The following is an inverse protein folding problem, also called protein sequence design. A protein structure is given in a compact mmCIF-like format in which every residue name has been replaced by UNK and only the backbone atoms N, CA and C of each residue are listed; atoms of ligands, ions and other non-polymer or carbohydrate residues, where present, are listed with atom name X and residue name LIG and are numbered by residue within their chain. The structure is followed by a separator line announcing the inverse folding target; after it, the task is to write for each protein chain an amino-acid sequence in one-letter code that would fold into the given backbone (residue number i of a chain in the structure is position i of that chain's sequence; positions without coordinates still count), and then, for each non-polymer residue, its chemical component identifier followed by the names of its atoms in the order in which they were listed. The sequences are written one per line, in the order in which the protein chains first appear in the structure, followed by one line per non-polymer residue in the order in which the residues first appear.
data_IF_277150057866
#
_entry.id   IF_277150057866
#
_cell.length_a   1.000
_cell.length_b   1.000
_cell.length_c   1.000
_cell.angle_alpha   90.00
_cell.angle_beta   90.00
_cell.angle_gamma   90.00
#
_symmetry.space_group_name_H-M   'P 1'
#
loop_
_entity.id
_entity.type
_entity.pdbx_description
1 polymer ?
#
# COMPACT_ATOMS: atom_id res chain seq x y z
N UNK A 1 -36.72 14.39 36.89
CA UNK A 1 -37.47 14.66 35.62
C UNK A 1 -35.93 13.94 35.44
N UNK A 2 -35.82 13.09 33.88
CA UNK A 2 -34.62 12.62 33.04
C UNK A 2 -34.20 13.92 31.83
N UNK A 3 -33.01 14.43 32.24
CA UNK A 3 -32.41 15.24 31.05
C UNK A 3 -31.89 14.01 29.87
N UNK A 4 -32.92 14.61 28.54
CA UNK A 4 -32.40 14.06 27.28
C UNK A 4 -31.06 14.95 26.31
N UNK A 5 -29.92 13.64 26.63
CA UNK A 5 -28.82 14.25 25.95
C UNK A 5 -28.64 15.07 24.55
N UNK A 6 -28.44 16.09 24.60
CA UNK A 6 -28.77 17.12 23.41
C UNK A 6 -27.84 16.14 22.38
N UNK A 7 -28.78 15.86 21.20
CA UNK A 7 -27.69 15.48 19.65
C UNK A 7 -26.98 16.69 19.57
N UNK A 8 -25.68 16.31 19.36
CA UNK A 8 -25.50 17.50 18.90
C UNK A 8 -25.37 17.09 17.14
N UNK A 9 -25.57 17.90 16.60
CA UNK A 9 -25.88 18.34 14.99
C UNK A 9 -24.51 18.58 14.67
N UNK A 10 -23.41 17.66 13.68
CA UNK A 10 -22.17 17.92 13.30
C UNK A 10 -22.66 18.73 11.35
N UNK A 11 -22.25 19.75 11.41
CA UNK A 11 -22.57 20.81 10.42
C UNK A 11 -21.12 20.16 9.70
N UNK A 12 -21.59 19.52 8.47
CA UNK A 12 -20.22 19.04 7.61
C UNK A 12 -20.59 20.11 6.46
N UNK A 13 -19.47 21.17 6.11
CA UNK A 13 -19.29 22.15 5.10
C UNK A 13 -19.81 21.74 3.85
N UNK A 14 -20.50 21.66 2.77
CA UNK A 14 -20.35 20.95 1.46
C UNK A 14 -19.39 21.68 0.73
N UNK A 15 -18.36 21.30 0.47
CA UNK A 15 -17.17 22.12 -0.56
C UNK A 15 -17.68 20.58 -1.24
N UNK A 16 -18.19 20.81 -2.38
CA UNK A 16 -18.21 20.37 -3.87
C UNK A 16 -16.64 19.49 -4.31
N UNK A 17 -17.09 18.36 -3.69
CA UNK A 17 -15.97 17.73 -4.38
C UNK A 17 -15.73 18.22 -5.75
N UNK A 18 -15.09 18.87 -6.06
CA UNK A 18 -14.36 19.17 -7.60
C UNK A 18 -13.77 17.70 -7.85
N UNK A 19 -14.98 16.77 -9.07
CA UNK A 19 -14.15 15.68 -9.66
C UNK A 19 -12.89 16.39 -10.64
N UNK A 20 -11.80 16.13 -10.12
CA UNK A 20 -10.15 16.03 -10.44
C UNK A 20 -9.99 15.47 -11.71
N UNK A 21 -10.94 14.87 -12.11
CA UNK A 21 -10.71 13.48 -13.40
C UNK A 21 -11.17 14.80 -14.91
N UNK A 22 -10.57 15.62 -15.62
CA UNK A 22 -10.82 16.48 -16.78
C UNK A 22 -11.42 15.36 -17.53
N UNK A 23 -12.39 15.16 -17.79
CA UNK A 23 -13.15 14.56 -19.33
C UNK A 23 -12.73 13.06 -19.15
N UNK A 24 -14.50 12.65 -19.47
CA UNK A 24 -13.96 10.43 -19.42
C UNK A 24 -13.58 9.89 -20.10
N UNK A 25 -12.18 10.58 -20.91
CA UNK A 25 -11.29 9.99 -22.08
C UNK A 25 -10.54 8.83 -20.92
N UNK A 26 -10.60 8.02 -20.23
CA UNK A 26 -9.53 7.00 -19.74
C UNK A 26 -9.06 6.78 -21.29
N UNK A 27 -7.75 7.04 -22.10
CA UNK A 27 -7.46 6.10 -22.61
C UNK A 27 -6.40 4.86 -22.49
N UNK A 28 -7.75 3.86 -22.35
CA UNK A 28 -7.65 2.88 -22.49
C UNK A 28 -6.27 1.71 -23.70
N UNK A 29 -5.58 1.18 -22.27
CA UNK A 29 -4.26 1.20 -23.09
C UNK A 29 -4.61 0.12 -24.99
N UNK A 30 -3.70 0.87 -25.84
CA UNK A 30 -4.25 0.35 -26.63
C UNK A 30 -3.50 -1.07 -26.93
N UNK A 31 -4.64 -1.79 -28.06
CA UNK A 31 -4.35 -3.28 -27.88
C UNK A 31 -2.73 -3.39 -29.11
N UNK A 32 -1.55 -3.97 -28.27
CA UNK A 32 -0.68 -4.29 -28.74
C UNK A 32 0.99 -3.39 -28.77
N UNK A 33 0.58 -2.66 -27.71
CA UNK A 33 1.84 -1.76 -26.64
C UNK A 33 2.34 -2.87 -25.94
N UNK A 34 3.89 -3.92 -26.43
CA UNK A 34 4.81 -3.99 -25.47
C UNK A 34 4.50 -3.59 -23.83
N UNK A 35 3.66 -3.45 -22.87
CA UNK A 35 3.94 -2.61 -21.58
C UNK A 35 5.25 -3.52 -21.12
N UNK A 36 6.17 -2.52 -20.57
CA UNK A 36 7.13 -2.92 -19.69
C UNK A 36 6.86 -3.41 -18.59
N UNK A 37 6.99 -4.13 -17.82
CA UNK A 37 7.02 -5.16 -16.79
C UNK A 37 6.86 -4.17 -16.04
N UNK A 38 6.18 -4.29 -14.80
CA UNK A 38 5.85 -3.44 -13.93
C UNK A 38 7.49 -3.64 -12.92
N UNK A 39 7.98 -4.19 -12.17
CA UNK A 39 9.75 -4.82 -11.87
C UNK A 39 10.97 -3.99 -13.53
N UNK A 40 10.47 -4.06 -14.37
CA UNK A 40 11.46 -3.28 -15.49
C UNK A 40 11.14 -1.45 -15.15
N UNK A 41 9.59 -1.52 -15.11
CA UNK A 41 9.46 0.41 -14.94
C UNK A 41 10.58 0.39 -13.29
N UNK A 42 9.82 -0.18 -12.46
CA UNK A 42 10.31 -0.03 -10.85
C UNK A 42 11.90 0.12 -11.36
N UNK A 43 12.57 -0.22 -11.80
CA UNK A 43 14.39 -0.75 -11.82
C UNK A 43 14.39 0.87 -12.46
N UNK A 44 13.65 1.37 -13.97
CA UNK A 44 14.14 2.08 -14.46
C UNK A 44 13.67 3.76 -13.85
N UNK A 45 13.02 3.65 -13.16
CA UNK A 45 12.03 5.29 -12.64
C UNK A 45 11.85 4.89 -11.28
N UNK A 46 12.26 4.16 -10.32
CA UNK A 46 12.12 3.72 -9.09
C UNK A 46 10.47 4.05 -8.43
N UNK A 47 10.09 4.91 -7.33
CA UNK A 47 9.00 5.05 -7.40
C UNK A 47 7.87 5.55 -8.40
N UNK A 48 8.70 6.47 -8.83
CA UNK A 48 7.57 7.14 -9.97
C UNK A 48 7.35 6.14 -11.02
N UNK A 49 7.47 5.22 -11.16
CA UNK A 49 6.36 3.51 -11.46
C UNK A 49 4.89 3.67 -11.05
N UNK A 50 5.05 4.29 -9.95
CA UNK A 50 3.66 3.80 -9.15
C UNK A 50 3.63 5.25 -8.40
N UNK A 51 2.27 5.99 -9.07
CA UNK A 51 1.53 6.97 -8.61
C UNK A 51 1.30 6.99 -7.04
N UNK A 52 0.71 5.52 -6.56
CA UNK A 52 0.64 5.63 -4.99
C UNK A 52 2.00 5.76 -4.32
N UNK A 53 3.47 5.21 -4.86
CA UNK A 53 4.67 5.50 -4.13
C UNK A 53 4.64 6.99 -3.94
N UNK A 54 4.85 7.95 -5.09
CA UNK A 54 5.02 9.04 -5.02
C UNK A 54 4.02 9.69 -4.03
N UNK A 55 2.47 9.67 -4.38
CA UNK A 55 1.80 10.39 -2.91
C UNK A 55 2.23 9.81 -1.82
N UNK A 56 2.02 8.78 -1.51
CA UNK A 56 3.03 8.49 0.06
C UNK A 56 4.46 8.49 -0.07
N UNK A 57 5.18 8.91 -0.82
CA UNK A 57 6.32 9.47 -0.56
C UNK A 57 7.57 8.07 -0.27
N UNK A 58 6.96 7.01 -0.58
CA UNK A 58 7.28 5.39 -0.53
C UNK A 58 8.42 5.54 -1.20
N UNK A 59 9.54 4.98 -0.46
CA UNK A 59 11.42 5.21 -1.14
C UNK A 59 11.37 3.15 -1.59
N UNK A 60 11.53 3.20 -2.58
CA UNK A 60 12.31 1.20 -2.65
C UNK A 60 13.29 1.63 -2.51
N UNK A 61 13.33 0.44 -1.54
CA UNK A 61 15.21 0.16 -0.76
C UNK A 61 15.69 -0.76 -1.70
N UNK A 62 15.29 -2.41 -1.57
CA UNK A 62 15.38 -3.32 -2.06
C UNK A 62 14.35 -4.55 -2.91
N UNK A 63 14.35 -4.97 -3.88
CA UNK A 63 13.30 -5.73 -4.24
C UNK A 63 14.04 -7.20 -4.85
N UNK A 64 13.46 -8.95 -4.88
CA UNK A 64 14.25 -9.47 -5.47
C UNK A 64 13.25 -11.03 -4.90
N UNK A 65 13.33 -12.17 -5.91
CA UNK A 65 13.83 -13.24 -4.84
C UNK A 65 12.33 -13.52 -3.64
N UNK A 66 11.14 -13.20 -4.54
CA UNK A 66 9.79 -12.79 -3.55
C UNK A 66 10.23 -11.79 -2.15
N UNK A 67 10.96 -11.21 -2.13
CA UNK A 67 11.19 -9.96 -1.13
C UNK A 67 10.80 -8.74 -1.56
N UNK A 68 10.56 -7.71 -0.92
CA UNK A 68 11.01 -6.40 -0.50
C UNK A 68 10.80 -5.68 0.56
N UNK A 69 11.22 -4.74 0.37
CA UNK A 69 11.70 -3.22 1.39
C UNK A 69 11.76 -2.05 0.80
N UNK A 70 10.76 -1.55 1.37
CA UNK A 70 10.00 -0.23 1.38
C UNK A 70 10.76 0.90 2.26
N UNK A 71 10.56 1.78 2.60
CA UNK A 71 10.84 3.19 3.79
C UNK A 71 9.86 4.56 3.36
N UNK A 72 8.94 5.02 4.20
CA UNK A 72 8.50 6.33 4.23
C UNK A 72 8.02 6.89 5.36
N UNK A 73 8.92 8.49 5.29
CA UNK A 73 8.91 9.08 6.31
C UNK A 73 7.27 9.46 6.86
N UNK A 74 6.72 9.57 8.25
CA UNK A 74 5.62 9.71 9.08
C UNK A 74 5.48 11.36 8.32
N UNK A 75 4.22 11.59 8.18
CA UNK A 75 4.21 13.17 8.08
C UNK A 75 3.25 13.69 8.67
N UNK A 76 2.54 14.71 8.88
CA UNK A 76 1.47 14.91 10.08
C UNK A 76 0.12 15.09 9.21
N UNK A 77 0.17 14.82 8.08
CA UNK A 77 -0.73 14.84 6.47
C UNK A 77 -1.64 13.16 7.17
N UNK A 78 -0.69 12.32 7.68
CA UNK A 78 -0.97 11.06 7.67
C UNK A 78 -1.37 10.19 8.65
N UNK A 79 -1.54 11.64 9.78
CA UNK A 79 -1.65 11.02 11.23
C UNK A 79 -3.60 11.50 11.29
N UNK A 80 -3.72 10.64 12.67
CA UNK A 80 -5.17 10.07 12.23
C UNK A 80 -5.47 11.08 13.78
N UNK A 81 -7.32 11.47 14.19
CA UNK A 81 -7.37 12.80 14.77
C UNK A 81 -6.77 12.29 15.97
N UNK A 82 -6.33 11.16 17.16
CA UNK A 82 -5.31 11.28 18.19
C UNK A 82 -3.94 11.09 18.05
N UNK A 83 -3.63 11.66 16.70
CA UNK A 83 -2.16 12.32 16.81
C UNK A 83 -1.31 11.03 16.48
N UNK A 84 -1.67 9.94 16.19
CA UNK A 84 -0.91 8.41 15.40
C UNK A 84 -0.89 8.46 14.11
N UNK A 85 -0.26 7.52 13.55
CA UNK A 85 -0.11 7.51 11.90
C UNK A 85 -1.46 6.71 11.97
N UNK A 86 -2.02 6.55 10.78
CA UNK A 86 -3.62 6.16 10.34
C UNK A 86 -3.16 4.88 10.12
N UNK A 87 -4.19 3.78 10.83
CA UNK A 87 -3.99 2.39 10.73
C UNK A 87 -3.66 1.46 9.38
N UNK A 88 -5.07 2.86 7.79
CA UNK A 88 -4.84 2.54 6.95
C UNK A 88 -3.79 2.56 6.26
N UNK A 89 -2.80 3.34 6.89
CA UNK A 89 -1.02 3.98 6.16
C UNK A 89 -0.41 3.01 6.27
N UNK A 90 -0.19 2.15 7.32
CA UNK A 90 0.23 0.55 7.84
C UNK A 90 -0.24 -0.27 6.93
N UNK A 91 -1.59 -0.75 6.85
CA UNK A 91 -2.25 -1.47 5.54
C UNK A 91 -1.64 -1.22 4.42
N UNK A 92 -1.41 -0.43 3.87
CA UNK A 92 -1.44 0.18 2.37
C UNK A 92 0.32 0.56 1.94
N UNK A 93 0.92 1.00 3.18
CA UNK A 93 2.49 0.25 3.38
C UNK A 93 3.29 -1.07 3.16
N UNK A 94 2.39 -2.40 3.73
CA UNK A 94 2.50 -3.68 3.73
C UNK A 94 2.20 -4.20 2.57
N UNK A 95 0.92 -3.79 2.39
CA UNK A 95 0.57 -4.21 0.91
C UNK A 95 1.47 -3.91 -0.75
N UNK A 96 1.80 -2.78 -0.62
CA UNK A 96 2.78 -2.25 -1.57
C UNK A 96 3.62 -3.59 -1.17
N UNK A 97 4.63 -3.31 -0.32
CA UNK A 97 4.95 -4.39 -0.26
C UNK A 97 5.58 -5.49 -0.17
N UNK A 98 4.41 -5.97 0.24
CA UNK A 98 3.98 -7.69 -0.19
C UNK A 98 3.82 -7.73 -1.53
N UNK A 99 3.35 -6.71 -2.05
CA UNK A 99 2.84 -6.94 -4.12
C UNK A 99 4.12 -6.93 -4.24
N UNK A 100 4.72 -5.60 -4.09
CA UNK A 100 6.23 -5.77 -4.67
C UNK A 100 6.91 -7.21 -4.62
N UNK A 101 6.92 -8.05 -3.45
CA UNK A 101 7.43 -9.24 -3.51
C UNK A 101 7.09 -10.09 -4.15
N UNK A 102 5.65 -9.93 -4.41
CA UNK A 102 5.31 -10.56 -5.42
C UNK A 102 5.50 -10.92 -6.58
N UNK A 103 5.33 -9.65 -7.21
CA UNK A 103 5.95 -8.76 -8.53
C UNK A 103 6.85 -9.69 -9.23
N UNK A 104 8.29 -10.12 -8.28
CA UNK A 104 10.07 -10.51 -8.64
C UNK A 104 10.03 -11.61 -9.19
N UNK A 105 8.06 -12.63 -8.86
CA UNK A 105 8.28 -14.05 -8.88
C UNK A 105 7.12 -14.29 -10.01
N UNK A 106 6.25 -13.38 -10.49
CA UNK A 106 5.41 -13.55 -11.99
C UNK A 106 5.76 -13.28 -12.95
N UNK A 107 5.43 -14.46 -13.59
CA UNK A 107 6.16 -14.60 -15.23
C UNK A 107 5.57 -12.91 -15.72
N UNK A 108 5.93 -13.17 -17.03
CA UNK A 108 5.47 -11.88 -17.84
C UNK A 108 4.23 -11.58 -18.20
N UNK A 109 3.33 -12.60 -18.26
CA UNK A 109 1.73 -12.64 -18.85
C UNK A 109 1.07 -13.03 -16.82
N UNK A 110 1.74 -12.82 -16.12
CA UNK A 110 0.71 -13.09 -14.57
C UNK A 110 0.26 -11.74 -14.32
N UNK A 111 -0.37 -11.50 -13.64
CA UNK A 111 -0.77 -10.47 -12.62
C UNK A 111 -1.33 -10.95 -11.37
N UNK A 112 -1.32 -9.68 -10.72
CA UNK A 112 -2.33 -10.27 -9.25
C UNK A 112 -3.25 -9.83 -8.59
N UNK A 113 -4.49 -9.64 -8.19
CA UNK A 113 -5.14 -9.64 -7.50
C UNK A 113 -5.68 -9.84 -6.09
N UNK A 114 -5.53 -8.81 -4.92
CA UNK A 114 -5.64 -8.77 -3.42
C UNK A 114 -6.77 -10.17 -2.68
N UNK A 115 -7.14 -10.83 -2.61
CA UNK A 115 -8.21 -11.93 -2.48
C UNK A 115 -8.25 -11.04 -0.53
N UNK A 116 -7.31 -11.47 -0.08
CA UNK A 116 -7.70 -11.04 1.53
C UNK A 116 -5.99 -10.57 2.00
N UNK A 117 -6.74 -9.99 3.13
CA UNK A 117 -5.70 -8.89 3.88
C UNK A 117 -6.08 -8.80 5.51
N UNK A 118 -5.20 -9.28 5.96
CA UNK A 118 -5.29 -9.12 7.85
C UNK A 118 -4.27 -8.19 8.43
N UNK A 119 -4.29 -7.59 9.27
CA UNK A 119 -3.20 -6.82 9.67
C UNK A 119 -3.38 -6.40 11.21
N UNK A 120 -2.48 -7.22 11.82
CA UNK A 120 -2.56 -6.41 13.68
C UNK A 120 -1.67 -5.74 13.83
N UNK A 121 -2.38 -4.26 14.56
CA UNK A 121 -1.66 -3.26 14.63
C UNK A 121 -1.02 -3.76 16.34
N UNK A 122 0.30 -3.28 16.25
CA UNK A 122 0.98 -3.57 17.74
C UNK A 122 1.82 -2.79 18.19
N UNK A 123 2.02 -1.64 17.84
CA UNK A 123 2.34 -0.12 18.36
C UNK A 123 2.38 1.29 17.24
N UNK A 124 1.79 1.85 17.89
CA UNK A 124 1.79 3.32 17.41
C UNK A 124 3.00 3.71 17.39
N UNK A 125 3.15 4.73 16.01
CA UNK A 125 4.46 6.06 15.74
C UNK A 125 3.48 7.09 15.36
N UNK A 126 4.04 8.61 15.73
CA UNK A 126 3.66 9.85 15.31
C UNK A 126 4.65 10.62 14.69
N UNK A 127 5.82 10.08 14.30
CA UNK A 127 6.60 10.99 13.43
C UNK A 127 8.38 9.72 13.51
N UNK A 128 9.09 9.94 12.49
CA UNK A 128 10.34 9.63 12.04
C UNK A 128 9.72 8.55 11.05
N UNK A 129 10.51 7.62 10.52
CA UNK A 129 10.42 7.18 9.17
C UNK A 129 10.34 5.61 9.84
N UNK A 130 9.16 4.51 9.12
CA UNK A 130 8.80 3.38 9.18
C UNK A 130 9.38 2.63 8.00
N UNK A 131 9.52 1.17 8.35
CA UNK A 131 10.46 0.29 7.14
C UNK A 131 9.54 -0.60 6.84
N UNK A 132 8.28 -0.97 5.82
CA UNK A 132 7.92 -2.06 5.16
C UNK A 132 8.85 -3.12 4.60
N UNK A 133 8.50 -4.79 4.82
CA UNK A 133 9.11 -5.47 4.24
C UNK A 133 8.15 -6.31 3.93
N UNK A 134 8.14 -7.10 2.94
CA UNK A 134 7.01 -8.13 1.99
C UNK A 134 7.84 -9.49 1.93
N UNK A 135 7.38 -10.94 1.67
CA UNK A 135 8.31 -11.58 1.78
C UNK A 135 7.09 -12.90 1.41
N UNK A 136 7.39 -13.43 0.29
CA UNK A 136 6.03 -14.40 -0.28
C UNK A 136 6.76 -15.57 0.34
N UNK A 137 5.54 -16.61 0.94
CA UNK A 137 5.53 -17.53 1.48
C UNK A 137 4.97 -18.67 0.51
N UNK A 138 4.58 -18.52 -0.14
CA UNK A 138 4.19 -19.49 -1.65
C UNK A 138 3.74 -18.90 -2.59
N UNK A 139 3.87 -19.05 -4.01
CA UNK A 139 3.70 -18.79 -5.43
C UNK A 139 2.95 -20.24 -5.40
N UNK A 140 1.44 -20.25 -5.88
CA UNK A 140 1.17 -21.03 -6.38
C UNK A 140 0.80 -20.65 -7.78
N UNK A 141 -0.01 -21.70 -8.87
CA UNK A 141 -0.16 -21.24 -9.73
C UNK A 141 -1.74 -20.58 -10.23
N UNK A 142 -1.99 -20.49 -9.24
CA UNK A 142 -3.21 -19.56 -8.68
C UNK A 142 -3.67 -19.03 -7.57
N UNK A 143 -3.16 -19.18 -6.72
CA UNK A 143 -3.20 -18.52 -5.24
C UNK A 143 -1.66 -18.45 -4.72
N UNK A 144 -1.59 -17.08 -4.22
CA UNK A 144 -0.29 -16.56 -3.66
C UNK A 144 -0.53 -16.27 -1.85
N UNK A 145 0.78 -16.45 -1.41
CA UNK A 145 0.74 -16.27 0.25
C UNK A 145 1.97 -15.31 0.77
N UNK A 146 1.45 -14.63 1.23
CA UNK A 146 3.09 -13.74 1.61
C UNK A 146 2.40 -12.81 2.96
N UNK A 147 3.67 -12.45 3.42
CA UNK A 147 3.48 -11.88 4.59
C UNK A 147 4.49 -10.49 4.43
N UNK A 148 4.03 -9.21 5.58
CA UNK A 148 4.65 -8.23 5.77
C UNK A 148 4.86 -7.88 7.20
N UNK A 149 6.04 -7.00 7.69
CA UNK A 149 6.18 -6.25 8.91
C UNK A 149 6.12 -4.73 8.01
N UNK A 150 5.71 -3.95 9.20
CA UNK A 150 5.93 -2.26 9.32
C UNK A 150 6.76 -2.49 10.36
N UNK A 151 7.99 -1.90 10.41
CA UNK A 151 9.42 -1.20 11.70
C UNK A 151 9.49 0.10 11.36
N UNK A 152 9.75 0.61 13.00
CA UNK A 152 10.08 1.41 13.07
C UNK A 152 11.67 1.71 12.53
N UNK A 153 12.09 2.45 11.78
CA UNK A 153 13.64 2.56 11.57
C UNK A 153 14.11 3.05 12.52
N UNK A 154 14.23 3.65 13.67
CA UNK A 154 14.94 4.10 14.63
C UNK A 154 15.12 3.38 15.61
N UNK A 155 13.98 2.21 16.01
CA UNK A 155 14.43 1.42 16.89
C UNK A 155 14.48 -0.37 16.38
N UNK A 156 13.81 -0.90 15.41
CA UNK A 156 13.50 -1.80 14.51
C UNK A 156 12.37 -2.40 15.23
N UNK A 157 11.44 -1.75 15.95
CA UNK A 157 10.24 -2.21 16.98
C UNK A 157 8.95 -2.41 15.66
N UNK A 158 8.31 -3.33 16.32
CA UNK A 158 7.63 -4.18 14.99
C UNK A 158 6.40 -3.19 15.37
N UNK A 159 5.46 -2.78 14.23
CA UNK A 159 4.93 -1.69 14.41
C UNK A 159 3.28 -2.37 13.83
N UNK A 160 2.93 -3.15 12.58
CA UNK A 160 2.40 -3.94 12.45
C UNK A 160 2.98 -5.04 11.78
N UNK A 161 1.75 -6.41 11.54
CA UNK A 161 1.90 -7.37 11.05
C UNK A 161 0.94 -7.29 10.16
N UNK A 162 1.18 -8.18 8.65
CA UNK A 162 0.43 -8.49 7.69
C UNK A 162 0.03 -9.95 7.13
N UNK A 163 -0.57 -10.16 6.73
CA UNK A 163 -0.86 -11.58 6.48
C UNK A 163 -1.86 -11.36 5.18
N UNK A 164 -1.53 -11.41 3.96
CA UNK A 164 -2.14 -11.40 2.84
C UNK A 164 -2.34 -12.69 1.59
N UNK A 165 -3.30 -13.37 0.92
CA UNK A 165 -3.71 -13.98 -0.16
C UNK A 165 -3.74 -13.10 -1.48
N UNK A 166 -3.40 -13.72 -2.67
CA UNK A 166 -3.93 -13.28 -3.71
C UNK A 166 -3.78 -14.21 -4.93
N UNK A 167 -4.87 -13.72 -5.75
CA UNK A 167 -5.32 -14.13 -7.02
C UNK A 167 -3.90 -14.49 -8.14
N UNK A 168 -3.44 -15.25 -8.65
CA UNK A 168 -2.95 -15.26 -9.56
C UNK A 168 -3.37 -15.28 -11.06
N UNK A 169 -3.56 -14.55 -11.67
CA UNK A 169 -4.05 -14.45 -12.60
C UNK A 169 -3.42 -13.83 -14.57
N UNK A 170 -3.58 -15.09 -15.51
CA UNK A 170 -2.53 -15.14 -16.66
C UNK A 170 -3.70 -13.86 -17.34
N UNK A 171 -2.89 -13.35 -17.98
CA UNK A 171 -3.00 -12.61 -19.52
C UNK A 171 -3.59 -13.07 -20.33
#
# INVERSE_FOLDING_TARGET
VRGHPSQTTIHTPKHPIRNAYPDGSQDLPQPGVKRVGYIDEIKRVGRDANPFFTLMGIVVDEFGDGRARLTMDVRPDMLNGAGWLQGGVYVALADEAIALALYTLLANNEEIATIDEHTSFIRGVNTGTVTATGRVIRKGRRVAFAEGEVRSAADGALLSRTSASFAVIAR
#
